data_IF_221707426618
#
_entry.id   IF_221707426618
#
_cell.length_a   1.000
_cell.length_b   1.000
_cell.length_c   1.000
_cell.angle_alpha   90.00
_cell.angle_beta   90.00
_cell.angle_gamma   90.00
#
_symmetry.space_group_name_H-M   'P 1'
#
loop_
_entity.id
_entity.type
_entity.pdbx_description
1 polymer ?
#
# COMPACT_ATOMS: atom_id res chain seq x y z
N UNK A 1 -12.97 -42.23 -8.03
CA UNK A 1 -11.76 -42.04 -7.62
C UNK A 1 -12.29 -41.23 -6.40
N UNK A 2 -11.78 -41.61 -5.32
CA UNK A 2 -11.75 -41.22 -3.86
C UNK A 2 -10.73 -39.86 -3.56
N UNK A 3 -11.33 -39.00 -3.11
CA UNK A 3 -10.50 -37.52 -3.16
C UNK A 3 -10.07 -37.68 -1.48
N UNK A 4 -9.20 -37.94 -1.01
CA UNK A 4 -8.34 -37.71 0.14
C UNK A 4 -8.33 -36.68 0.31
N UNK A 5 -9.36 -35.77 1.21
CA UNK A 5 -8.80 -34.36 1.88
C UNK A 5 -7.49 -34.46 2.83
N UNK A 6 -6.79 -33.66 2.50
CA UNK A 6 -5.52 -33.74 3.29
C UNK A 6 -5.92 -32.98 4.42
N UNK A 7 -6.00 -33.27 5.87
CA UNK A 7 -6.18 -33.11 7.25
C UNK A 7 -5.35 -31.78 7.29
N UNK A 8 -5.44 -30.66 7.35
CA UNK A 8 -4.48 -29.91 7.78
C UNK A 8 -4.10 -30.23 9.32
N UNK A 9 -3.11 -30.56 9.95
CA UNK A 9 -2.58 -31.02 11.28
C UNK A 9 -2.44 -29.63 11.71
N UNK A 10 -3.25 -29.52 12.42
CA UNK A 10 -3.54 -28.54 13.38
C UNK A 10 -2.20 -28.35 14.41
N UNK A 11 -1.48 -27.04 13.94
CA UNK A 11 -0.56 -26.80 14.71
C UNK A 11 -0.30 -26.65 16.77
N UNK A 12 -0.19 -27.63 17.37
CA UNK A 12 0.03 -27.37 18.53
C UNK A 12 1.12 -26.79 18.72
N UNK A 13 1.06 -25.10 19.33
CA UNK A 13 1.80 -24.84 20.26
C UNK A 13 2.46 -25.45 21.19
N UNK A 14 3.74 -25.43 21.68
CA UNK A 14 4.18 -26.19 22.81
C UNK A 14 3.57 -24.99 24.39
N UNK A 15 3.03 -25.60 25.82
CA UNK A 15 2.37 -25.36 26.61
C UNK A 15 2.98 -24.05 27.20
N UNK A 16 4.26 -23.47 27.02
CA UNK A 16 5.13 -22.73 27.06
C UNK A 16 4.94 -21.72 26.23
N UNK A 17 4.12 -21.71 25.15
CA UNK A 17 3.40 -20.47 24.41
C UNK A 17 2.22 -20.12 24.83
N UNK A 18 1.47 -20.94 25.98
CA UNK A 18 -0.24 -20.84 25.95
C UNK A 18 0.27 -20.08 27.72
N UNK A 19 1.46 -19.60 27.88
CA UNK A 19 1.71 -19.08 29.50
C UNK A 19 1.06 -17.70 29.31
N UNK A 20 0.84 -16.80 29.93
CA UNK A 20 0.41 -15.53 29.98
C UNK A 20 2.29 -14.98 30.62
N UNK A 21 2.84 -13.93 29.74
CA UNK A 21 3.88 -13.50 30.12
C UNK A 21 4.03 -12.65 31.20
N UNK A 22 4.86 -12.82 32.61
CA UNK A 22 4.94 -11.85 33.73
C UNK A 22 4.74 -10.42 32.82
N UNK A 23 3.34 -9.70 33.51
CA UNK A 23 3.21 -8.04 32.64
C UNK A 23 4.35 -7.46 33.37
N UNK A 24 5.64 -7.12 33.48
CA UNK A 24 6.33 -5.84 33.66
C UNK A 24 5.62 -4.63 33.21
N UNK A 25 5.20 -3.86 33.06
CA UNK A 25 4.67 -3.17 32.11
C UNK A 25 5.26 -2.68 30.85
N UNK A 26 5.51 -3.85 30.11
CA UNK A 26 6.64 -3.96 28.75
C UNK A 26 5.52 -4.54 27.82
N UNK A 27 4.85 -3.65 26.92
CA UNK A 27 4.18 -3.95 25.69
C UNK A 27 5.09 -5.03 24.99
N UNK A 28 5.08 -6.27 24.58
CA UNK A 28 5.59 -6.98 23.76
C UNK A 28 4.59 -7.11 22.65
N UNK A 29 3.12 -7.09 22.13
CA UNK A 29 2.47 -6.82 20.89
C UNK A 29 1.90 -5.86 20.93
N UNK A 30 1.01 -5.58 19.92
CA UNK A 30 -0.03 -4.42 19.39
C UNK A 30 -1.09 -5.18 18.35
N UNK A 31 -2.26 -5.05 18.72
CA UNK A 31 -3.11 -5.20 17.54
C UNK A 31 -3.14 -4.14 16.93
N UNK A 32 -2.81 -4.52 15.31
CA UNK A 32 -2.93 -3.74 13.99
C UNK A 32 -3.80 -4.09 13.46
N UNK A 33 -4.87 -2.82 12.89
CA UNK A 33 -5.61 -3.06 11.40
C UNK A 33 -4.93 -3.26 10.18
N UNK A 34 -5.82 -4.57 9.55
CA UNK A 34 -4.68 -5.04 8.42
C UNK A 34 -5.79 -5.12 6.99
N UNK A 35 -4.87 -4.28 6.08
CA UNK A 35 -6.06 -4.51 4.63
C UNK A 35 -5.88 -5.98 4.33
N UNK A 36 -7.46 -6.43 4.13
CA UNK A 36 -7.77 -7.18 3.29
C UNK A 36 -7.83 -7.43 1.74
N UNK A 37 -7.50 -8.41 1.67
CA UNK A 37 -7.64 -8.65 -0.41
C UNK A 37 -8.96 -8.27 -0.89
N UNK A 38 -9.61 -8.24 -0.21
CA UNK A 38 -11.25 -7.84 -0.47
C UNK A 38 -11.19 -6.24 -0.41
N UNK A 39 -10.57 -5.84 0.63
CA UNK A 39 -10.64 -4.44 0.90
C UNK A 39 -9.96 -3.52 -0.32
N UNK A 40 -8.36 -4.31 -0.38
CA UNK A 40 -7.29 -4.38 -1.67
C UNK A 40 -8.00 -4.08 -3.28
N UNK A 41 -8.85 -4.83 -3.64
CA UNK A 41 -9.66 -4.91 -4.47
C UNK A 41 -10.68 -3.93 -4.45
N UNK A 42 -11.41 -3.75 -3.76
CA UNK A 42 -12.61 -2.47 -3.86
C UNK A 42 -11.53 -1.00 -4.11
N UNK A 43 -10.99 -0.87 -3.14
CA UNK A 43 -10.04 0.18 -3.26
C UNK A 43 -9.26 0.35 -4.66
N UNK A 44 -8.62 -0.61 -5.58
CA UNK A 44 -8.27 -0.75 -6.94
C UNK A 44 -9.35 -0.38 -7.78
N UNK A 45 -10.59 -1.33 -7.77
CA UNK A 45 -11.66 -1.19 -8.81
C UNK A 45 -11.89 0.46 -8.61
N UNK A 46 -12.13 1.46 -7.85
CA UNK A 46 -12.67 2.71 -7.56
C UNK A 46 -11.64 3.61 -7.90
N UNK A 47 -10.60 3.12 -8.33
CA UNK A 47 -9.14 4.03 -8.50
C UNK A 47 -9.12 3.92 -10.04
N UNK A 48 -9.75 2.52 -10.44
CA UNK A 48 -9.56 1.99 -11.79
C UNK A 48 -10.73 2.69 -12.83
N UNK A 49 -11.95 2.85 -11.78
CA UNK A 49 -12.97 3.20 -12.36
C UNK A 49 -12.68 4.91 -12.75
N UNK A 50 -11.87 5.60 -11.52
CA UNK A 50 -11.78 7.41 -11.80
C UNK A 50 -10.84 7.37 -12.97
N UNK A 51 -9.34 6.85 -13.09
CA UNK A 51 -8.96 6.14 -14.32
C UNK A 51 -9.70 6.22 -15.62
N UNK A 52 -10.35 5.86 -15.93
CA UNK A 52 -11.20 5.57 -16.59
C UNK A 52 -12.31 7.02 -16.91
N UNK A 53 -12.77 7.34 -15.96
CA UNK A 53 -13.32 8.68 -16.37
C UNK A 53 -12.90 9.53 -17.07
N UNK A 54 -11.42 10.36 -16.38
CA UNK A 54 -10.51 11.02 -16.74
C UNK A 54 -9.87 10.39 -18.08
N UNK A 55 -10.31 9.40 -18.80
CA UNK A 55 -9.40 9.26 -19.83
C UNK A 55 -8.05 9.04 -19.96
N UNK A 56 -7.38 8.21 -18.49
CA UNK A 56 -5.62 8.27 -18.78
C UNK A 56 -5.43 6.96 -18.30
N UNK A 57 -5.29 5.62 -19.34
CA UNK A 57 -4.84 4.82 -18.73
C UNK A 57 -3.21 4.49 -17.24
N UNK A 58 -3.62 3.42 -16.50
CA UNK A 58 -3.12 3.72 -15.19
C UNK A 58 -2.52 2.14 -14.75
N UNK A 59 -1.54 2.38 -14.27
CA UNK A 59 -1.02 1.02 -13.84
C UNK A 59 -1.21 1.66 -12.00
N UNK A 60 -1.77 0.81 -11.66
CA UNK A 60 -2.32 0.82 -10.25
C UNK A 60 -2.21 -0.14 -8.93
N UNK A 61 -1.46 0.12 -7.91
CA UNK A 61 -0.54 -0.69 -7.02
C UNK A 61 -1.62 -0.24 -6.01
N UNK A 62 -1.67 -1.43 -4.73
CA UNK A 62 -2.39 -1.77 -3.96
C UNK A 62 -1.40 -2.36 -2.68
N UNK A 63 -1.03 -2.12 -1.81
CA UNK A 63 -0.32 -2.85 -0.88
C UNK A 63 -0.37 -3.12 0.55
N UNK A 64 0.04 -3.27 1.50
CA UNK A 64 -0.21 -3.72 2.77
C UNK A 64 0.89 -3.09 3.52
N UNK A 65 0.80 -2.66 4.96
CA UNK A 65 1.78 -1.97 5.71
C UNK A 65 3.05 -2.01 5.81
N UNK A 66 3.42 -3.39 5.44
CA UNK A 66 4.72 -3.74 5.12
C UNK A 66 5.19 -3.30 3.59
N UNK A 67 4.38 -3.04 2.83
CA UNK A 67 4.67 -2.82 1.06
C UNK A 67 4.82 -3.90 0.66
N UNK A 68 4.06 -5.10 0.99
CA UNK A 68 3.72 -5.97 0.30
C UNK A 68 2.43 -6.21 -0.85
N UNK A 69 2.70 -6.16 -2.09
CA UNK A 69 1.64 -6.12 -3.02
C UNK A 69 0.23 -7.52 -2.48
N UNK A 70 -0.63 -6.32 -2.65
CA UNK A 70 -1.97 -7.39 -2.48
C UNK A 70 -2.86 -7.32 -3.84
N UNK A 71 -3.17 -6.16 -4.27
CA UNK A 71 -3.63 -6.18 -5.92
C UNK A 71 -2.72 -4.87 -6.91
N UNK A 72 -3.11 -5.39 -8.32
CA UNK A 72 -2.09 -4.50 -8.63
C UNK A 72 -3.53 -4.85 -10.28
N UNK A 73 -3.32 -3.51 -11.23
CA UNK A 73 -3.48 -3.63 -12.46
C UNK A 73 -3.35 -2.45 -13.19
N UNK A 74 -2.54 -3.02 -14.17
CA UNK A 74 -2.64 -2.64 -15.33
C UNK A 74 -3.53 -2.26 -16.10
N UNK A 75 -4.12 -1.32 -16.63
CA UNK A 75 -5.04 -1.04 -17.79
C UNK A 75 -4.62 -1.10 -19.26
N UNK A 76 -5.58 -1.69 -19.91
CA UNK A 76 -4.67 -1.49 -21.68
C UNK A 76 -4.45 -0.21 -21.92
N UNK A 77 -3.23 0.14 -22.60
CA UNK A 77 -2.57 1.14 -23.09
C UNK A 77 -2.02 2.20 -22.29
N UNK A 78 -1.62 1.86 -20.89
CA UNK A 78 -0.65 2.13 -19.74
C UNK A 78 0.55 1.84 -20.27
N UNK A 79 1.24 3.24 -19.54
CA UNK A 79 3.22 2.84 -19.67
C UNK A 79 3.88 1.71 -19.04
N UNK A 80 4.03 0.39 -20.04
CA UNK A 80 5.11 -0.60 -19.45
C UNK A 80 6.16 -0.32 -18.36
N UNK A 81 6.64 1.00 -18.56
CA UNK A 81 7.68 1.02 -17.88
C UNK A 81 7.26 1.58 -16.22
N UNK A 82 5.92 2.14 -15.87
CA UNK A 82 5.44 2.61 -15.03
C UNK A 82 4.49 1.77 -14.15
N UNK A 83 5.13 0.08 -14.31
CA UNK A 83 4.55 -0.59 -13.76
C UNK A 83 5.14 -0.94 -12.25
N UNK A 84 6.57 -0.69 -12.35
CA UNK A 84 7.75 -0.82 -11.11
C UNK A 84 7.01 0.77 -10.03
N UNK A 85 7.04 1.87 -11.15
CA UNK A 85 6.68 2.99 -10.14
C UNK A 85 5.58 3.31 -9.72
N UNK A 86 4.36 3.00 -10.07
CA UNK A 86 3.10 2.39 -9.26
C UNK A 86 3.77 1.73 -8.52
N UNK A 87 4.01 0.54 -8.08
CA UNK A 87 4.74 0.13 -7.05
C UNK A 87 5.33 0.37 -6.07
N UNK A 88 6.17 1.26 -6.72
CA UNK A 88 7.35 1.83 -5.59
C UNK A 88 6.56 3.24 -4.78
N UNK A 89 5.71 3.70 -5.88
CA UNK A 89 5.13 4.76 -4.98
C UNK A 89 4.19 4.23 -3.90
N UNK A 90 3.19 3.14 -4.46
CA UNK A 90 2.57 1.86 -3.21
C UNK A 90 3.51 2.12 -1.87
N UNK A 91 4.42 1.36 -2.13
CA UNK A 91 5.41 0.85 -1.11
C UNK A 91 6.21 2.15 -0.45
N UNK A 92 6.44 3.00 -0.95
CA UNK A 92 6.99 4.50 -0.36
C UNK A 92 5.63 5.34 0.54
N UNK A 93 4.27 5.27 -0.28
CA UNK A 93 3.31 6.12 0.66
C UNK A 93 2.97 4.72 2.23
N UNK A 94 2.50 3.13 1.97
CA UNK A 94 2.60 2.48 3.03
C UNK A 94 3.80 2.93 4.00
N UNK A 95 4.71 2.87 3.99
CA UNK A 95 6.42 2.46 4.48
C UNK A 95 6.42 4.01 5.30
N UNK A 96 6.67 5.10 4.57
CA UNK A 96 6.63 5.99 5.24
C UNK A 96 5.40 7.21 5.85
N UNK A 97 4.31 6.47 5.60
CA UNK A 97 2.92 6.75 6.47
C UNK A 97 2.62 8.26 5.57
N UNK A 98 2.71 8.51 4.55
CA UNK A 98 2.81 9.81 4.20
C UNK A 98 2.51 9.68 2.49
N UNK A 99 1.99 10.73 2.02
CA UNK A 99 2.08 11.09 0.46
C UNK A 99 3.23 11.19 -0.34
N UNK A 100 3.69 10.41 -1.28
CA UNK A 100 4.82 10.53 -2.25
C UNK A 100 5.28 12.07 -2.64
N UNK A 101 5.90 12.73 -2.59
CA UNK A 101 6.15 13.99 -3.05
C UNK A 101 7.75 14.51 -2.57
N UNK A 102 8.39 15.69 -2.77
CA UNK A 102 9.25 16.04 -2.56
C UNK A 102 9.64 16.16 -1.23
N UNK A 103 10.91 15.80 -0.88
CA UNK A 103 11.38 15.77 0.22
C UNK A 103 12.29 16.81 1.03
N UNK A 104 11.86 17.11 2.37
CA UNK A 104 10.59 17.02 3.45
C UNK A 104 9.57 17.90 2.81
N UNK A 105 8.46 17.38 2.41
CA UNK A 105 7.11 17.97 2.55
C UNK A 105 6.72 18.82 2.69
N UNK A 106 7.38 19.86 3.53
CA UNK A 106 7.17 21.40 3.69
C UNK A 106 8.58 21.92 3.63
N UNK A 107 8.24 23.01 3.27
CA UNK A 107 9.57 24.33 3.24
C UNK A 107 10.11 23.87 1.67
N UNK A 108 11.50 24.10 1.43
CA UNK A 108 12.52 24.35 0.33
C UNK A 108 12.73 22.27 0.41
N UNK A 109 12.43 21.66 -1.06
CA UNK A 109 12.37 20.68 -1.33
C UNK A 109 13.94 20.30 -1.70
N UNK A 110 14.67 19.22 -0.79
CA UNK A 110 16.04 19.11 -0.86
C UNK A 110 16.52 17.91 -1.95
N UNK A 111 17.34 17.81 -3.02
CA UNK A 111 17.45 17.10 -4.09
C UNK A 111 18.31 16.12 -3.69
N UNK A 112 19.03 16.38 -2.68
CA UNK A 112 19.76 15.05 -2.08
C UNK A 112 19.02 14.41 -1.80
N UNK A 113 18.27 14.60 -0.16
CA UNK A 113 17.04 13.74 0.10
C UNK A 113 15.78 13.47 -0.75
N UNK A 114 16.01 13.46 -1.73
CA UNK A 114 14.80 13.25 -3.07
C UNK A 114 15.35 12.36 -4.03
N UNK A 115 16.75 12.49 -3.84
CA UNK A 115 17.73 11.28 -4.85
C UNK A 115 18.21 10.04 -3.58
N UNK A 116 18.27 10.63 -2.37
CA UNK A 116 19.43 10.20 -1.79
C UNK A 116 18.15 8.78 -0.85
N UNK A 117 17.12 8.72 -0.65
CA UNK A 117 16.08 7.85 -0.42
C UNK A 117 15.70 6.84 -1.20
N UNK A 118 15.55 6.98 -2.85
CA UNK A 118 15.74 5.36 -3.52
C UNK A 118 17.07 5.08 -3.52
N UNK A 119 17.83 5.70 -3.63
CA UNK A 119 19.39 5.19 -3.52
C UNK A 119 19.41 4.17 -2.50
N UNK A 120 19.62 4.65 -0.92
CA UNK A 120 19.77 4.13 0.05
C UNK A 120 18.93 3.11 0.53
N UNK A 121 17.63 3.24 -0.55
CA UNK A 121 16.54 2.05 -0.55
C UNK A 121 16.62 0.59 -1.36
N UNK A 122 17.29 1.21 -2.63
CA UNK A 122 17.92 -0.12 -3.69
C UNK A 122 16.40 0.13 -4.16
N UNK A 123 15.58 1.41 -4.41
CA UNK A 123 14.72 1.53 -5.81
C UNK A 123 13.37 1.54 -4.75
N UNK A 124 13.58 1.32 -3.59
CA UNK A 124 12.01 0.43 -2.90
C UNK A 124 11.38 1.83 -2.15
N UNK A 125 11.91 2.91 -2.40
CA UNK A 125 11.23 4.03 -1.98
C UNK A 125 11.20 4.99 -3.54
N UNK A 126 9.99 6.20 -3.16
CA UNK A 126 10.03 7.35 -4.33
C UNK A 126 9.68 8.51 -3.86
N UNK A 127 10.35 9.48 -4.49
CA UNK A 127 10.05 10.63 -4.39
C UNK A 127 8.58 11.07 -5.03
N UNK A 128 8.18 10.47 -6.33
CA UNK A 128 7.50 10.82 -7.35
C UNK A 128 6.18 10.60 -6.74
N UNK A 129 5.08 11.62 -7.24
CA UNK A 129 3.52 12.11 -6.77
C UNK A 129 2.89 11.06 -7.46
N UNK A 130 1.54 10.67 -6.72
CA UNK A 130 0.85 9.60 -6.79
C UNK A 130 0.76 8.31 -6.09
N UNK A 131 1.73 8.12 -4.64
CA UNK A 131 1.60 7.52 -3.67
C UNK A 131 0.99 8.09 -2.91
N UNK A 132 -0.30 7.43 -2.27
CA UNK A 132 -1.29 7.61 -1.24
C UNK A 132 -1.25 6.38 -0.05
N UNK A 133 -0.68 6.89 1.43
CA UNK A 133 -1.34 6.27 2.56
C UNK A 133 -2.38 5.97 2.64
N UNK A 134 -3.05 4.51 2.75
CA UNK A 134 -3.99 3.97 3.45
C UNK A 134 -4.17 4.04 4.70
N UNK A 135 -4.87 4.75 5.42
CA UNK A 135 -5.27 5.04 6.73
C UNK A 135 -7.06 4.69 7.44
N UNK A 136 -7.05 3.64 8.37
CA UNK A 136 -8.02 3.62 9.05
C UNK A 136 -7.67 3.36 10.55
N UNK A 137 -8.71 4.35 11.09
CA UNK A 137 -8.39 5.21 12.64
C UNK A 137 -6.87 5.62 13.20
N UNK A 138 -6.53 5.89 12.08
CA UNK A 138 -4.92 6.57 11.97
C UNK A 138 -4.26 5.73 12.16
N UNK A 139 -4.28 4.90 11.89
CA UNK A 139 -3.72 3.60 11.60
C UNK A 139 -3.08 3.20 10.09
N UNK A 140 -2.11 3.04 9.81
CA UNK A 140 -1.27 2.90 8.46
C UNK A 140 -1.70 1.58 8.16
N UNK A 141 -2.80 1.17 7.22
CA UNK A 141 -3.44 -0.58 7.08
C UNK A 141 -2.51 -0.72 5.43
N UNK A 142 -2.23 0.28 4.99
CA UNK A 142 -1.07 0.09 3.38
C UNK A 142 -1.10 1.27 2.33
N UNK A 143 -1.02 1.24 1.52
CA UNK A 143 -0.72 2.12 0.50
C UNK A 143 -1.25 1.70 -1.15
N UNK A 144 -1.60 2.69 -1.51
CA UNK A 144 -1.91 2.53 -3.04
C UNK A 144 -1.23 3.81 -4.07
N UNK A 145 -0.45 3.46 -4.95
CA UNK A 145 0.53 4.05 -5.62
C UNK A 145 -0.11 3.73 -7.31
N UNK A 146 -0.53 4.79 -7.85
CA UNK A 146 -0.97 5.02 -9.35
C UNK A 146 0.49 5.88 -10.18
N UNK A 147 0.54 5.57 -11.54
CA UNK A 147 1.45 5.75 -12.99
C UNK A 147 1.00 5.47 -13.87
N UNK A 148 1.51 6.65 -14.76
CA UNK A 148 1.05 6.60 -15.95
C UNK A 148 0.72 7.43 -16.55
N UNK A 149 0.17 8.49 -16.04
CA UNK A 149 -0.43 9.77 -16.10
C UNK A 149 0.64 10.71 -16.17
N UNK A 150 0.38 12.41 -15.63
CA UNK A 150 0.78 13.13 -14.82
C UNK A 150 0.72 12.96 -13.38
N UNK A 151 1.88 13.66 -12.57
CA UNK A 151 1.30 13.67 -11.03
C UNK A 151 0.31 13.94 -10.68
N UNK A 152 0.02 14.77 -11.23
CA UNK A 152 -1.70 15.04 -10.47
C UNK A 152 -2.89 14.16 -11.27
N UNK A 153 -2.95 13.33 -12.17
CA UNK A 153 -3.77 12.85 -12.61
C UNK A 153 -3.75 11.39 -11.71
N UNK A 154 -1.99 11.30 -11.05
CA UNK A 154 -1.98 9.51 -10.72
C UNK A 154 -2.38 9.90 -9.44
N UNK A 155 -2.43 11.52 -8.54
CA UNK A 155 -2.68 11.74 -7.24
C UNK A 155 -4.21 11.47 -7.17
N UNK A 156 -4.91 11.90 -8.07
CA UNK A 156 -6.40 12.23 -8.18
C UNK A 156 -6.91 10.92 -8.38
N UNK A 157 -6.28 9.77 -9.48
CA UNK A 157 -7.03 8.36 -9.15
C UNK A 157 -6.43 7.50 -7.86
N UNK A 158 -5.38 8.23 -7.32
CA UNK A 158 -5.17 7.06 -5.76
C UNK A 158 -5.58 7.96 -4.85
N UNK A 159 -6.51 9.23 -5.03
CA UNK A 159 -7.40 10.05 -4.06
C UNK A 159 -8.81 9.07 -4.24
N UNK A 160 -9.43 8.67 -4.76
CA UNK A 160 -10.59 7.94 -5.38
C UNK A 160 -10.45 6.39 -4.57
N UNK A 161 -8.77 6.03 -4.79
CA UNK A 161 -9.20 4.46 -3.77
C UNK A 161 -8.91 4.90 -2.19
N UNK A 162 -8.25 5.97 -1.70
CA UNK A 162 -8.63 6.18 -0.49
C UNK A 162 -9.84 6.89 0.36
N UNK A 163 -10.86 7.64 -0.49
CA UNK A 163 -11.86 7.41 -0.26
C UNK A 163 -12.71 6.53 -0.07
N UNK A 164 -12.72 5.33 -0.82
CA UNK A 164 -13.21 4.03 -0.82
C UNK A 164 -13.02 3.24 0.55
N UNK A 165 -11.15 3.26 0.65
CA UNK A 165 -11.20 2.79 2.35
C UNK A 165 -12.53 3.82 3.34
N UNK A 166 -12.44 4.43 3.25
CA UNK A 166 -13.12 5.53 4.52
C UNK A 166 -14.38 5.07 4.50
N UNK A 167 -15.28 4.49 3.30
CA UNK A 167 -16.34 4.79 3.28
C UNK A 167 -16.83 3.18 4.04
N UNK A 168 -15.94 2.25 3.87
CA UNK A 168 -15.66 1.04 4.02
C UNK A 168 -15.94 0.57 5.18
N UNK A 169 -14.75 1.47 6.14
CA UNK A 169 -13.95 1.69 7.39
C UNK A 169 -15.57 2.01 8.44
N UNK A 170 -16.05 3.09 8.00
CA UNK A 170 -17.16 3.55 8.34
C UNK A 170 -18.57 2.54 8.94
#
# INVERSE_FOLDING_TARGET
>A
MSGRRLKRAAWNPPLAFLLPLPNNGIVLTRNNARLTLDGARAILAVAEKKAREIKVPQNIAVVDEGGHLLAFARMDGAKLSSIEVALTKARAAALRRAPTGPSPSSGEPSILLSLGLPLATEGKLTCIRGGLPLLVEGQCVGGIGVSAGTEDEDVLVAQAGVVELAKVAS
#
